data_IF_029253759755
#
_entry.id   IF_029253759755
#
_cell.length_a   1.000
_cell.length_b   1.000
_cell.length_c   1.000
_cell.angle_alpha   90.00
_cell.angle_beta   90.00
_cell.angle_gamma   90.00
#
_symmetry.space_group_name_H-M   'P 1'
#
loop_
_entity.id
_entity.type
_entity.pdbx_description
1 polymer ?
#
# COMPACT_ATOMS: atom_id res chain seq x y z
N UNK A 1 -2.87 17.61 -14.86
CA UNK A 1 -3.54 16.17 -14.12
C UNK A 1 -2.47 15.26 -14.00
N UNK A 2 -2.14 15.34 -12.75
CA UNK A 2 -1.08 13.73 -12.33
C UNK A 2 -1.52 12.69 -13.17
N UNK A 3 -1.29 12.04 -13.79
CA UNK A 3 -1.79 10.69 -13.72
C UNK A 3 -1.29 9.91 -12.65
N UNK A 4 -1.80 9.42 -11.50
CA UNK A 4 -1.16 8.71 -10.92
C UNK A 4 -1.56 7.17 -11.23
N UNK A 5 -0.68 6.79 -12.53
CA UNK A 5 -1.11 5.37 -13.05
C UNK A 5 -0.36 4.33 -11.73
N UNK A 6 -1.10 3.54 -11.52
CA UNK A 6 -0.22 2.06 -10.99
C UNK A 6 0.76 1.14 -11.52
N UNK A 7 1.74 1.71 -12.11
CA UNK A 7 2.57 0.64 -12.34
C UNK A 7 3.05 0.12 -11.42
N UNK A 8 2.48 -1.58 -11.68
CA UNK A 8 2.90 -2.05 -10.22
C UNK A 8 4.30 -3.19 -11.23
N UNK A 9 4.87 -2.85 -10.59
CA UNK A 9 6.66 -3.73 -11.06
C UNK A 9 6.88 -5.24 -10.20
N UNK A 10 6.38 -5.56 -11.02
CA UNK A 10 6.66 -7.52 -10.28
C UNK A 10 8.05 -7.67 -10.31
N UNK A 11 8.69 -7.58 -9.10
CA UNK A 11 10.70 -7.63 -9.09
C UNK A 11 10.62 -9.09 -8.00
N UNK A 12 10.61 -10.33 -8.78
CA UNK A 12 11.00 -11.63 -8.25
C UNK A 12 12.15 -11.79 -7.02
N UNK A 13 13.36 -10.94 -7.81
CA UNK A 13 14.36 -10.67 -6.77
C UNK A 13 14.56 -10.13 -5.76
N UNK A 14 13.62 -9.70 -5.03
CA UNK A 14 13.51 -8.39 -3.93
C UNK A 14 12.67 -9.43 -3.25
N UNK A 15 11.63 -10.43 -3.82
CA UNK A 15 11.05 -11.65 -2.75
C UNK A 15 12.26 -12.19 -2.48
N UNK A 16 13.25 -12.78 -3.09
CA UNK A 16 14.38 -13.74 -2.99
C UNK A 16 15.09 -13.19 -1.90
N UNK A 17 15.62 -11.93 -2.17
CA UNK A 17 16.71 -11.75 -1.65
C UNK A 17 15.87 -11.24 -0.56
N UNK A 18 15.04 -10.56 0.57
CA UNK A 18 14.26 -10.79 1.50
C UNK A 18 14.26 -12.39 2.62
N UNK A 19 13.98 -13.47 1.66
CA UNK A 19 13.94 -14.79 2.04
C UNK A 19 15.26 -14.73 2.32
N UNK A 20 16.43 -15.02 1.62
CA UNK A 20 17.34 -14.88 1.64
C UNK A 20 18.54 -14.24 2.55
N UNK A 21 18.14 -12.97 2.82
CA UNK A 21 18.64 -12.24 4.35
C UNK A 21 17.86 -12.62 5.35
N UNK A 22 16.86 -13.14 5.72
CA UNK A 22 16.11 -12.94 6.59
C UNK A 22 15.03 -11.63 7.06
N UNK A 23 15.33 -10.99 5.87
CA UNK A 23 14.08 -9.66 6.83
C UNK A 23 12.68 -9.62 6.53
N UNK A 24 11.82 -11.01 6.56
CA UNK A 24 10.52 -10.97 6.91
C UNK A 24 9.78 -10.43 8.14
N UNK A 25 10.46 -10.26 9.10
CA UNK A 25 10.36 -9.48 10.06
C UNK A 25 10.71 -7.80 9.90
N UNK A 26 11.47 -7.39 9.00
CA UNK A 26 11.04 -6.13 9.17
C UNK A 26 9.73 -5.87 7.90
N UNK A 27 9.68 -6.80 7.18
CA UNK A 27 8.52 -6.32 6.20
C UNK A 27 6.94 -6.58 6.76
N UNK A 28 6.96 -7.49 8.11
CA UNK A 28 6.02 -7.55 8.86
C UNK A 28 5.84 -6.16 9.57
N UNK A 29 6.89 -5.65 10.01
CA UNK A 29 6.71 -4.03 10.65
C UNK A 29 6.25 -2.74 9.86
N UNK A 30 6.77 -3.39 8.59
CA UNK A 30 7.01 -2.46 7.29
C UNK A 30 5.36 -2.22 7.08
N UNK A 31 4.63 -3.38 7.21
CA UNK A 31 3.00 -3.19 6.97
C UNK A 31 2.11 -2.82 7.72
N UNK A 32 2.79 -3.11 9.03
CA UNK A 32 2.36 -2.87 10.09
C UNK A 32 1.88 -1.05 10.17
N UNK A 33 3.23 -0.57 10.06
CA UNK A 33 3.21 0.66 10.01
C UNK A 33 2.45 1.51 8.74
N UNK A 34 2.51 1.28 7.84
CA UNK A 34 1.53 1.50 6.59
C UNK A 34 0.21 0.90 6.75
N UNK A 35 -0.05 -0.04 7.11
CA UNK A 35 -1.55 -0.22 7.69
C UNK A 35 -2.62 0.37 8.65
N UNK A 36 -1.67 0.54 9.38
CA UNK A 36 -2.48 1.44 10.50
C UNK A 36 -2.55 3.38 9.89
N UNK A 37 -1.13 3.69 9.18
CA UNK A 37 -1.23 4.78 8.24
C UNK A 37 -2.21 5.33 7.20
N UNK A 38 -2.92 4.00 6.35
CA UNK A 38 -3.46 3.93 5.17
C UNK A 38 -4.64 4.67 5.20
N UNK A 39 -5.80 4.28 6.49
CA UNK A 39 -6.89 4.44 6.90
C UNK A 39 -6.85 6.31 6.79
N UNK A 40 -5.70 6.71 8.16
CA UNK A 40 -6.09 8.16 8.74
C UNK A 40 -5.42 8.72 6.88
N UNK A 41 -4.25 8.52 6.04
CA UNK A 41 -4.27 9.04 4.77
C UNK A 41 -5.03 8.86 3.49
N UNK A 42 -6.16 7.89 3.98
CA UNK A 42 -7.23 8.05 2.68
C UNK A 42 -8.56 8.90 3.51
N UNK A 43 -8.76 8.38 4.16
CA UNK A 43 -10.57 9.19 4.82
C UNK A 43 -9.96 10.54 4.72
N UNK A 44 -9.69 11.30 5.64
CA UNK A 44 -9.65 12.50 5.68
C UNK A 44 -9.43 13.22 4.27
N UNK A 45 -8.57 13.20 3.57
CA UNK A 45 -8.43 14.18 2.13
C UNK A 45 -10.11 13.58 1.13
N UNK A 46 -10.16 12.15 0.90
CA UNK A 46 -11.33 11.99 0.17
C UNK A 46 -12.62 12.11 0.46
N UNK A 47 -12.92 11.98 1.70
CA UNK A 47 -13.94 12.74 2.85
C UNK A 47 -14.25 13.79 2.32
N UNK A 48 -13.33 14.61 3.26
CA UNK A 48 -13.22 16.18 3.31
C UNK A 48 -13.37 16.92 1.79
N UNK A 49 -12.29 16.36 0.90
CA UNK A 49 -11.92 17.36 -0.31
C UNK A 49 -12.66 16.78 -1.55
N UNK A 50 -12.70 15.29 -1.43
CA UNK A 50 -13.45 14.47 -2.55
C UNK A 50 -15.01 14.32 -2.69
N UNK A 51 -15.30 14.42 -1.49
CA UNK A 51 -16.68 14.25 -1.03
C UNK A 51 -17.06 12.65 -1.08
N UNK A 52 -16.67 12.05 -0.93
CA UNK A 52 -16.71 10.64 -0.77
C UNK A 52 -17.42 10.47 0.52
N UNK A 53 -18.71 9.55 0.11
CA UNK A 53 -18.92 8.92 0.92
C UNK A 53 -18.15 7.94 2.19
N UNK A 54 -18.07 7.83 3.33
CA UNK A 54 -17.50 6.61 4.51
C UNK A 54 -17.28 5.14 3.93
N UNK A 55 -18.52 4.97 3.03
CA UNK A 55 -18.86 2.99 2.62
C UNK A 55 -17.74 3.45 0.97
N UNK A 56 -17.58 3.93 0.42
CA UNK A 56 -16.63 4.29 -0.70
C UNK A 56 -15.30 4.52 0.10
N UNK A 57 -14.94 5.13 0.88
CA UNK A 57 -13.43 4.66 1.66
C UNK A 57 -13.30 3.69 2.13
N UNK A 58 -14.33 3.38 2.89
CA UNK A 58 -13.86 1.94 3.47
C UNK A 58 -14.10 0.83 2.55
N UNK A 59 -14.72 0.75 1.26
CA UNK A 59 -14.25 -0.19 -0.16
C UNK A 59 -13.06 0.24 -0.20
N UNK A 60 -12.69 1.20 -0.84
CA UNK A 60 -11.29 1.36 -0.96
C UNK A 60 -10.07 0.92 -0.31
N UNK A 61 -10.22 1.09 1.10
CA UNK A 61 -9.62 0.80 1.88
C UNK A 61 -9.26 -0.78 2.47
N UNK A 62 -10.17 -1.64 1.86
CA UNK A 62 -10.23 -2.95 1.76
C UNK A 62 -9.40 -3.58 0.58
N UNK A 63 -9.26 -2.76 -0.29
CA UNK A 63 -8.64 -3.14 -1.57
C UNK A 63 -7.18 -2.57 -1.20
N UNK A 64 -6.85 -1.78 -0.68
CA UNK A 64 -5.22 -1.09 -0.42
C UNK A 64 -5.03 -2.14 0.49
N UNK A 65 -5.92 -2.61 1.65
CA UNK A 65 -4.98 -3.76 2.39
C UNK A 65 -4.64 -5.16 1.96
N UNK A 66 -5.73 -5.45 0.70
CA UNK A 66 -5.19 -6.53 -0.23
C UNK A 66 -3.65 -6.18 -0.75
N UNK A 67 -3.63 -5.23 -1.30
CA UNK A 67 -2.36 -4.91 -2.11
C UNK A 67 -1.06 -4.91 -1.10
N UNK A 68 -1.40 -4.17 0.04
CA UNK A 68 -0.08 -4.21 1.00
C UNK A 68 0.26 -5.68 1.48
N UNK A 69 -0.82 -6.57 1.71
CA UNK A 69 -0.54 -8.13 1.97
C UNK A 69 0.29 -8.57 0.75
N UNK A 70 0.43 -8.22 -0.29
CA UNK A 70 0.82 -9.16 -1.31
C UNK A 70 2.18 -9.27 -1.92
N UNK A 71 2.93 -9.83 -1.18
CA UNK A 71 3.93 -9.76 -1.50
C UNK A 71 4.48 -10.27 -2.46
N UNK A 72 4.02 -10.01 -3.76
CA UNK A 72 4.39 -10.09 -5.09
C UNK A 72 4.48 -8.50 -5.87
N UNK A 73 3.77 -7.80 -5.12
CA UNK A 73 3.93 -6.34 -5.54
C UNK A 73 5.06 -5.42 -4.64
N UNK A 74 5.55 -4.45 -5.37
CA UNK A 74 6.83 -3.52 -4.72
C UNK A 74 6.82 -2.29 -5.04
N UNK A 75 5.79 -1.39 -4.01
CA UNK A 75 5.78 -0.07 -4.89
C UNK A 75 6.92 0.26 -5.12
N UNK A 76 7.40 1.06 -5.76
CA UNK A 76 8.33 1.59 -5.52
C UNK A 76 8.21 3.73 -5.32
N UNK A 77 8.49 4.16 -4.47
CA UNK A 77 8.44 5.81 -4.57
C UNK A 77 10.00 6.75 -4.97
N UNK A 78 9.69 7.09 -6.50
CA UNK A 78 10.85 7.80 -6.73
C UNK A 78 11.23 9.06 -6.08
N UNK A 79 12.18 9.45 -5.42
CA UNK A 79 12.15 10.95 -4.74
C UNK A 79 12.95 11.78 -5.64
#
# INVERSE_FOLDING_TARGET
MVKLGREYIHVPALKTLMEDTGYKELGAWNYENISQGAGALAMDPLTRAFNWSRDEDDLFLTDVQKDLRNSNYHAYFPV
#
